data_IF_365430478426
#
_entry.id   IF_365430478426
#
_cell.length_a   1.000
_cell.length_b   1.000
_cell.length_c   1.000
_cell.angle_alpha   90.00
_cell.angle_beta   90.00
_cell.angle_gamma   90.00
#
_symmetry.space_group_name_H-M   'P 1'
#
loop_
_entity.id
_entity.type
_entity.pdbx_description
1 polymer ?
#
# COMPACT_ATOMS: atom_id res chain seq x y z
N UNK A 1 22.62 -20.00 -6.52
CA UNK A 1 21.83 -18.85 -7.07
C UNK A 1 21.54 -19.63 -8.46
N UNK A 2 20.66 -19.83 -9.40
CA UNK A 2 21.16 -20.64 -10.57
C UNK A 2 20.77 -18.94 -11.12
N UNK A 3 21.52 -19.38 -12.32
CA UNK A 3 22.24 -18.04 -13.40
C UNK A 3 20.81 -17.79 -14.11
N UNK A 4 20.64 -16.37 -13.92
CA UNK A 4 18.74 -16.06 -14.40
C UNK A 4 19.86 -15.23 -15.78
N UNK A 5 19.13 -15.41 -16.83
CA UNK A 5 19.68 -14.70 -18.06
C UNK A 5 18.62 -14.01 -18.56
N UNK A 6 19.50 -12.48 -19.22
CA UNK A 6 18.32 -11.58 -19.45
C UNK A 6 17.28 -12.13 -20.15
N UNK A 7 16.89 -12.82 -21.29
CA UNK A 7 16.03 -13.25 -22.06
C UNK A 7 14.71 -13.64 -20.51
N UNK A 8 15.55 -14.62 -19.48
CA UNK A 8 14.14 -15.01 -18.38
C UNK A 8 14.16 -13.86 -17.91
N UNK A 9 14.97 -12.93 -17.64
CA UNK A 9 14.77 -11.50 -16.69
C UNK A 9 13.73 -10.37 -17.37
N UNK A 10 13.63 -10.64 -18.41
CA UNK A 10 12.63 -9.80 -19.53
C UNK A 10 11.53 -10.42 -19.66
N UNK A 11 11.59 -11.33 -19.99
CA UNK A 11 10.08 -12.66 -19.57
C UNK A 11 8.80 -12.61 -17.99
N UNK A 12 10.16 -12.54 -17.29
CA UNK A 12 9.34 -11.88 -15.51
C UNK A 12 9.08 -10.56 -15.54
N UNK A 13 9.30 -9.45 -15.89
CA UNK A 13 9.35 -8.58 -16.06
C UNK A 13 7.73 -8.62 -17.33
N UNK A 14 7.87 -8.78 -18.61
CA UNK A 14 6.51 -9.07 -18.98
C UNK A 14 5.44 -9.90 -18.97
N UNK A 15 5.77 -11.08 -18.00
CA UNK A 15 4.83 -11.81 -16.87
C UNK A 15 3.97 -11.08 -16.06
N UNK A 16 4.83 -9.78 -15.11
CA UNK A 16 4.20 -9.19 -14.10
C UNK A 16 3.45 -8.14 -14.93
N UNK A 17 3.97 -7.06 -16.10
CA UNK A 17 3.10 -6.50 -16.64
C UNK A 17 1.76 -6.82 -16.82
N UNK A 18 1.50 -8.05 -17.86
CA UNK A 18 0.64 -8.80 -18.48
C UNK A 18 -0.22 -8.85 -17.21
N UNK A 19 -0.13 -9.88 -16.16
CA UNK A 19 -0.64 -10.07 -14.86
C UNK A 19 -1.52 -9.00 -14.36
N UNK A 20 -0.53 -7.35 -14.65
CA UNK A 20 -1.60 -6.17 -13.85
C UNK A 20 -2.51 -5.83 -14.30
N UNK A 21 -2.14 -5.99 -16.14
CA UNK A 21 -2.97 -5.78 -17.31
C UNK A 21 -4.18 -6.49 -16.66
N UNK A 22 -4.41 -7.72 -16.78
CA UNK A 22 -5.45 -8.65 -16.48
C UNK A 22 -6.01 -8.57 -15.56
N UNK A 23 -5.19 -8.11 -14.44
CA UNK A 23 -5.99 -8.11 -13.29
C UNK A 23 -7.15 -6.59 -13.09
N UNK A 24 -6.72 -5.58 -13.97
CA UNK A 24 -7.27 -4.79 -13.83
C UNK A 24 -8.48 -4.64 -14.89
N UNK A 25 -7.99 -5.31 -15.85
CA UNK A 25 -9.18 -5.62 -16.98
C UNK A 25 -10.30 -6.45 -16.66
N UNK A 26 -10.08 -7.62 -15.94
CA UNK A 26 -10.92 -8.43 -15.18
C UNK A 26 -11.42 -7.93 -13.87
N UNK A 27 -10.75 -6.76 -13.34
CA UNK A 27 -11.06 -5.99 -12.05
C UNK A 27 -11.15 -7.51 -11.12
N UNK A 28 -9.96 -8.43 -10.99
CA UNK A 28 -9.43 -8.86 -10.24
C UNK A 28 -8.96 -8.80 -9.09
N UNK A 29 -9.57 -8.17 -7.88
CA UNK A 29 -8.77 -7.62 -6.72
C UNK A 29 -7.47 -8.94 -5.74
N UNK A 30 -7.83 -10.04 -6.05
CA UNK A 30 -6.96 -11.38 -5.14
C UNK A 30 -5.76 -11.15 -5.61
N UNK A 31 -5.49 -11.08 -7.51
CA UNK A 31 -4.49 -11.08 -8.41
C UNK A 31 -3.81 -10.22 -8.14
N UNK A 32 -4.59 -8.90 -8.30
CA UNK A 32 -3.85 -7.53 -8.09
C UNK A 32 -3.21 -6.99 -7.07
N UNK A 33 -4.06 -7.67 -5.42
CA UNK A 33 -3.08 -7.26 -4.04
C UNK A 33 -1.72 -7.83 -4.20
N UNK A 34 -1.82 -9.22 -4.68
CA UNK A 34 -0.30 -9.46 -4.42
C UNK A 34 0.66 -9.33 -5.51
N UNK A 35 0.12 -8.10 -6.09
CA UNK A 35 1.37 -7.62 -7.20
C UNK A 35 1.99 -6.15 -6.43
N UNK A 36 1.51 -6.12 -5.09
CA UNK A 36 1.76 -4.78 -4.27
C UNK A 36 2.60 -5.41 -2.84
N UNK A 37 2.58 -6.48 -2.85
CA UNK A 37 2.72 -7.00 -1.19
C UNK A 37 4.16 -7.11 -0.92
N UNK A 38 4.87 -6.20 -1.10
CA UNK A 38 6.75 -6.45 -1.10
C UNK A 38 6.98 -6.44 -0.02
N UNK A 39 6.42 -6.83 1.09
CA UNK A 39 6.92 -7.25 2.64
C UNK A 39 6.18 -9.09 2.33
N UNK A 40 5.47 -9.52 1.71
CA UNK A 40 4.86 -10.84 1.98
C UNK A 40 5.78 -12.22 1.40
N UNK A 41 7.46 -11.85 1.13
CA UNK A 41 8.32 -13.14 0.32
C UNK A 41 7.81 -13.60 -0.27
N UNK A 42 6.96 -13.11 -1.48
CA UNK A 42 6.32 -13.93 -2.41
C UNK A 42 7.64 -14.40 -3.45
N UNK A 43 7.52 -15.64 -3.44
CA UNK A 43 8.53 -15.83 -4.76
C UNK A 43 8.64 -15.77 -5.42
N UNK A 44 6.84 -14.93 -5.99
CA UNK A 44 7.13 -14.44 -7.27
C UNK A 44 7.66 -13.41 -7.77
N UNK A 45 7.37 -12.00 -6.59
CA UNK A 45 8.25 -10.73 -6.61
C UNK A 45 9.72 -10.51 -6.01
N UNK A 46 9.88 -11.81 -5.21
CA UNK A 46 11.16 -11.72 -5.24
C UNK A 46 12.13 -12.50 -6.56
N UNK A 47 11.82 -13.54 -7.37
CA UNK A 47 12.36 -13.81 -8.66
C UNK A 47 12.04 -12.44 -9.77
N UNK A 48 10.80 -11.41 -9.42
CA UNK A 48 10.78 -10.41 -10.57
C UNK A 48 11.65 -9.19 -10.21
N UNK A 49 11.95 -9.42 -8.57
CA UNK A 49 13.41 -7.89 -7.93
C UNK A 49 14.49 -8.91 -8.58
N UNK A 50 14.33 -9.86 -8.74
CA UNK A 50 15.86 -10.53 -9.07
C UNK A 50 16.45 -10.16 -10.44
N UNK A 51 15.09 -10.69 -11.49
CA UNK A 51 14.92 -9.62 -12.76
C UNK A 51 15.11 -8.45 -12.99
N UNK A 52 14.40 -7.36 -12.24
CA UNK A 52 15.13 -5.55 -12.33
C UNK A 52 16.31 -5.76 -11.89
N UNK A 53 17.08 -6.54 -11.28
CA UNK A 53 18.37 -6.20 -10.53
C UNK A 53 19.72 -6.63 -11.60
N UNK A 54 19.00 -7.76 -12.74
CA UNK A 54 19.76 -7.78 -13.87
C UNK A 54 19.60 -6.79 -15.26
N UNK A 55 18.04 -6.90 -15.52
CA UNK A 55 17.69 -5.52 -16.49
C UNK A 55 17.45 -4.44 -16.07
N UNK A 56 18.61 -3.33 -16.24
CA UNK A 56 18.69 -1.91 -15.78
C UNK A 56 17.29 -1.08 -16.63
N UNK A 57 17.16 -1.68 -17.70
CA UNK A 57 15.85 -0.79 -18.78
C UNK A 57 14.28 -1.10 -18.65
N UNK A 58 13.96 -1.52 -17.46
CA UNK A 58 12.50 -1.86 -17.01
C UNK A 58 11.93 -1.21 -17.85
N UNK A 59 12.20 0.13 -17.41
CA UNK A 59 11.12 1.81 -17.08
C UNK A 59 11.10 1.95 -18.49
N UNK A 60 12.06 1.36 -19.80
CA UNK A 60 11.81 1.94 -21.09
C UNK A 60 10.31 0.25 -21.42
N UNK A 61 10.38 -0.67 -20.88
CA UNK A 61 9.66 -1.35 -21.42
C UNK A 61 8.54 -1.22 -21.20
N UNK A 62 7.92 -0.83 -19.96
CA UNK A 62 6.96 -0.32 -18.76
C UNK A 62 6.47 1.15 -20.07
N UNK A 63 7.09 1.63 -20.71
CA UNK A 63 6.81 2.75 -21.90
C UNK A 63 6.44 2.73 -22.57
N UNK A 64 6.84 1.65 -23.43
CA UNK A 64 6.85 0.89 -25.02
C UNK A 64 5.81 0.60 -25.05
N UNK A 65 4.98 0.12 -24.26
CA UNK A 65 3.62 -0.92 -24.21
C UNK A 65 2.93 -0.11 -24.24
N UNK A 66 2.09 0.16 -25.10
CA UNK A 66 0.54 1.27 -24.90
C UNK A 66 -0.61 0.54 -24.16
N UNK A 67 -0.48 -0.52 -23.68
CA UNK A 67 -1.48 -1.26 -22.64
C UNK A 67 -0.81 -0.87 -21.18
N UNK A 68 -0.34 0.03 -21.06
CA UNK A 68 0.62 0.36 -19.77
C UNK A 68 0.43 1.72 -19.75
N UNK A 69 0.58 2.62 -20.68
CA UNK A 69 0.73 4.08 -20.42
C UNK A 69 -0.23 4.37 -19.35
N UNK A 70 -1.21 4.63 -19.18
CA UNK A 70 -1.98 5.04 -18.52
C UNK A 70 -1.60 4.87 -16.67
N UNK A 71 -0.77 3.74 -16.63
CA UNK A 71 0.06 3.24 -14.70
C UNK A 71 1.03 2.99 -15.05
N UNK A 72 1.86 3.82 -16.03
CA UNK A 72 3.35 4.02 -15.66
C UNK A 72 3.47 4.93 -14.22
N UNK A 73 2.56 5.80 -13.74
CA UNK A 73 3.12 6.66 -13.19
C UNK A 73 2.79 5.56 -11.42
N UNK A 74 2.72 4.55 -11.43
CA UNK A 74 2.09 3.73 -10.45
C UNK A 74 3.32 2.22 -11.07
N UNK A 75 3.19 1.96 -12.28
CA UNK A 75 4.37 0.98 -12.26
C UNK A 75 5.87 0.96 -12.20
N UNK A 76 6.48 2.39 -13.06
CA UNK A 76 7.81 2.52 -12.90
C UNK A 76 8.07 2.95 -11.19
N UNK A 77 7.58 3.67 -10.48
CA UNK A 77 8.74 3.69 -9.03
C UNK A 77 7.55 2.34 -8.35
N UNK A 78 6.66 1.79 -8.67
CA UNK A 78 6.42 0.04 -8.22
C UNK A 78 7.66 -0.71 -8.24
N UNK A 79 8.57 -1.01 -9.31
CA UNK A 79 9.63 -1.29 -9.92
C UNK A 79 10.97 -1.09 -9.07
N UNK A 80 10.86 0.35 -9.48
CA UNK A 80 12.05 1.16 -8.12
C UNK A 80 12.33 0.46 -6.94
N UNK A 81 10.83 0.39 -6.33
CA UNK A 81 11.00 0.01 -4.89
C UNK A 81 11.08 -1.67 -4.79
N UNK A 82 10.39 -2.60 -5.43
CA UNK A 82 10.87 -3.69 -5.14
C UNK A 82 12.35 -4.15 -5.56
N UNK A 83 13.33 -3.50 -6.47
CA UNK A 83 14.14 -3.46 -6.88
C UNK A 83 15.17 -2.96 -5.57
N UNK A 84 14.76 -1.82 -5.15
CA UNK A 84 15.50 -1.57 -4.14
C UNK A 84 15.26 -1.93 -2.80
N UNK A 85 13.98 -2.91 -2.24
CA UNK A 85 13.35 -3.51 -1.55
C UNK A 85 14.44 -4.77 -1.49
N UNK A 86 14.63 -5.53 -2.64
CA UNK A 86 15.78 -6.60 -3.00
C UNK A 86 17.03 -6.75 -2.71
N UNK A 87 17.38 -5.22 -2.99
CA UNK A 87 19.00 -4.71 -2.30
C UNK A 87 18.87 -4.55 -0.67
N UNK A 88 17.88 -4.66 -0.12
CA UNK A 88 17.80 -3.77 1.03
C UNK A 88 17.89 -2.74 1.21
N UNK A 89 17.88 -1.89 0.47
CA UNK A 89 18.39 -0.26 0.44
C UNK A 89 16.67 -0.02 0.60
N UNK A 90 16.38 0.29 2.07
CA UNK A 90 15.00 0.22 2.70
C UNK A 90 14.75 1.84 2.32
N UNK A 91 15.46 2.84 2.78
CA UNK A 91 14.76 4.36 2.94
C UNK A 91 14.64 4.67 1.30
N UNK A 92 15.30 3.92 -0.03
CA UNK A 92 14.64 4.43 -1.63
C UNK A 92 13.56 3.53 -1.67
N UNK A 93 13.76 1.96 -1.13
CA UNK A 93 12.62 1.12 -1.40
C UNK A 93 11.01 2.09 -0.88
N UNK A 94 11.36 2.40 0.68
CA UNK A 94 10.22 3.49 0.93
C UNK A 94 9.96 4.78 -0.33
N UNK A 95 10.99 5.46 -0.61
CA UNK A 95 10.73 7.35 -1.59
C UNK A 95 10.20 6.62 -2.72
N UNK A 96 10.37 5.53 -3.64
CA UNK A 96 9.61 5.00 -4.36
C UNK A 96 8.66 4.38 -4.34
N UNK A 97 7.94 3.41 -2.78
CA UNK A 97 6.72 2.85 -2.67
C UNK A 97 5.55 4.08 -2.62
N UNK A 98 6.38 5.36 -1.52
CA UNK A 98 5.44 6.28 -1.62
C UNK A 98 4.74 6.94 -3.15
N UNK A 99 5.78 6.80 -4.03
CA UNK A 99 5.19 7.77 -5.49
C UNK A 99 4.27 6.60 -6.00
N UNK A 100 4.53 5.24 -5.89
CA UNK A 100 3.30 4.16 -6.32
C UNK A 100 1.97 4.35 -5.51
N UNK A 101 2.05 4.84 -4.01
CA UNK A 101 0.55 4.86 -3.28
C UNK A 101 0.31 5.98 -3.69
N UNK A 102 0.93 7.19 -3.90
CA UNK A 102 0.00 8.60 -4.26
C UNK A 102 -0.12 7.71 -5.80
N UNK A 103 -0.13 7.61 -6.29
CA UNK A 103 -0.10 7.35 -7.94
C UNK A 103 -1.32 6.38 -7.78
N UNK A 104 -1.43 5.28 -7.52
CA UNK A 104 -2.68 4.66 -6.76
C UNK A 104 -3.78 4.76 -6.42
N UNK A 105 -3.69 5.90 -5.23
CA UNK A 105 -4.71 6.46 -4.51
C UNK A 105 -5.20 7.48 -5.88
N UNK A 106 -4.75 8.59 -6.38
CA UNK A 106 -5.20 9.25 -7.30
C UNK A 106 -6.19 8.32 -8.23
N UNK A 107 -5.49 7.23 -9.18
CA UNK A 107 -6.35 6.30 -9.86
C UNK A 107 -7.74 5.83 -8.95
N UNK A 108 -7.43 4.94 -8.07
CA UNK A 108 -8.68 4.64 -6.75
C UNK A 108 -9.71 5.16 -7.02
N UNK A 109 -9.22 6.86 -6.65
CA UNK A 109 -10.14 7.32 -6.56
C UNK A 109 -11.68 7.77 -8.13
N UNK A 110 -10.77 7.33 -9.11
CA UNK A 110 -11.21 7.64 -10.07
C UNK A 110 -12.25 6.21 -10.54
N UNK A 111 -12.11 5.40 -9.98
CA UNK A 111 -12.84 3.88 -9.62
C UNK A 111 -13.72 3.89 -9.24
N UNK A 112 -15.80 3.43 -9.75
CA UNK A 112 -16.86 3.66 -9.05
C UNK A 112 -16.42 2.40 -8.15
N UNK A 113 -16.38 1.07 -8.90
CA UNK A 113 -16.27 -0.08 -7.73
C UNK A 113 -15.48 -0.26 -7.18
N UNK A 114 -15.29 -1.17 -5.92
CA UNK A 114 -14.21 -1.36 -5.15
C UNK A 114 -13.69 -2.52 -4.76
N UNK A 115 -13.52 -3.15 -6.61
CA UNK A 115 -12.68 -4.43 -6.65
C UNK A 115 -11.31 -4.21 -6.81
N UNK A 116 -10.92 -3.34 -6.23
CA UNK A 116 -9.36 -3.23 -5.84
C UNK A 116 -8.99 -2.79 -4.20
N UNK A 117 -10.27 -3.18 -3.32
CA UNK A 117 -9.95 -2.55 -2.03
C UNK A 117 -8.88 -3.60 -0.93
N UNK A 118 -9.10 -4.44 -1.61
CA UNK A 118 -7.82 -5.82 -1.17
C UNK A 118 -6.08 -5.00 -1.51
N UNK A 119 -6.06 -4.54 -2.73
CA UNK A 119 -5.05 -4.60 -3.06
C UNK A 119 -4.17 -2.33 -2.54
N UNK A 120 -5.17 -1.83 -1.82
CA UNK A 120 -5.58 -0.36 -1.32
C UNK A 120 -5.36 -0.91 0.23
N UNK A 121 -5.54 -2.12 0.86
CA UNK A 121 -4.85 -2.60 2.24
C UNK A 121 -3.62 -2.73 2.43
N UNK A 122 -3.26 -3.75 1.34
CA UNK A 122 -1.87 -3.94 1.08
C UNK A 122 -1.15 -2.77 0.78
N UNK A 123 -1.27 -2.33 0.23
CA UNK A 123 -0.67 -0.70 -0.34
C UNK A 123 -0.50 0.26 1.21
N UNK A 124 -1.79 0.53 2.05
CA UNK A 124 -1.76 1.01 3.29
C UNK A 124 -0.69 0.24 4.05
N UNK A 125 -0.83 -1.26 4.11
CA UNK A 125 0.05 -2.18 5.21
C UNK A 125 1.43 -1.58 5.04
N UNK A 126 1.72 -1.77 3.39
CA UNK A 126 3.03 -1.87 2.90
C UNK A 126 4.09 -0.70 3.15
N UNK A 127 3.29 0.28 2.83
CA UNK A 127 4.10 1.76 3.25
C UNK A 127 4.30 2.14 4.65
N UNK A 128 3.12 1.57 5.41
CA UNK A 128 3.40 2.07 6.91
C UNK A 128 5.07 0.54 7.31
N UNK A 129 4.97 -0.39 7.01
CA UNK A 129 5.97 -1.57 7.20
C UNK A 129 7.19 -1.15 6.59
N UNK A 130 7.30 -0.33 5.02
CA UNK A 130 8.74 0.50 4.80
C UNK A 130 9.03 1.24 5.66
N UNK A 131 8.38 2.49 5.88
CA UNK A 131 8.67 3.41 6.47
C UNK A 131 9.05 2.94 8.07
N UNK A 132 8.47 2.39 8.88
CA UNK A 132 9.07 1.76 9.96
C UNK A 132 10.91 0.70 10.09
N UNK A 133 10.64 0.59 8.56
CA UNK A 133 11.99 -0.46 8.26
C UNK A 133 13.00 0.94 8.06
N UNK A 134 12.88 1.40 6.91
CA UNK A 134 13.50 2.83 6.79
C UNK A 134 14.13 3.37 7.75
N UNK A 135 13.01 4.37 8.53
CA UNK A 135 13.37 4.97 9.52
C UNK A 135 14.57 4.06 10.71
N UNK A 136 13.69 2.58 11.04
CA UNK A 136 15.13 2.02 11.35
C UNK A 136 16.93 2.25 10.94
N UNK A 137 16.40 1.67 9.41
CA UNK A 137 17.85 2.56 8.58
C UNK A 137 18.68 3.95 8.67
N UNK A 138 17.68 4.80 8.75
CA UNK A 138 18.20 6.13 9.32
C UNK A 138 18.82 6.51 10.20
N UNK A 139 17.91 5.35 11.80
CA UNK A 139 18.32 5.76 12.77
C UNK A 139 19.85 5.15 12.80
N UNK A 140 19.71 3.82 12.67
CA UNK A 140 21.41 3.01 12.52
C UNK A 140 22.37 4.29 11.71
N UNK A 141 21.90 5.19 10.62
CA UNK A 141 23.19 5.97 10.19
C UNK A 141 23.15 7.58 10.60
N UNK A 142 22.89 7.39 11.79
CA UNK A 142 22.98 8.62 12.57
C UNK A 142 21.92 9.77 12.09
N UNK A 143 20.69 9.47 11.50
CA UNK A 143 19.87 10.18 10.77
C UNK A 143 18.77 10.25 11.25
N UNK A 144 17.43 11.20 11.79
CA UNK A 144 16.68 11.24 12.27
C UNK A 144 15.37 10.36 11.67
N UNK A 145 15.01 9.89 11.91
CA UNK A 145 13.52 9.36 11.52
C UNK A 145 12.09 10.13 11.08
N UNK A 146 11.52 9.78 10.32
CA UNK A 146 10.94 10.44 9.44
C UNK A 146 9.73 10.27 8.61
N UNK A 147 9.69 9.08 8.13
CA UNK A 147 9.09 8.12 7.05
C UNK A 147 8.28 7.53 7.53
N UNK A 148 8.22 7.20 8.97
CA UNK A 148 7.20 7.43 9.67
C UNK A 148 5.45 8.29 9.62
N UNK A 149 6.29 9.38 9.62
CA UNK A 149 5.35 10.71 9.45
C UNK A 149 4.75 10.73 8.13
N UNK A 150 5.77 10.49 7.26
CA UNK A 150 5.28 10.66 5.64
C UNK A 150 4.05 9.56 5.34
N UNK A 151 4.37 8.13 6.07
CA UNK A 151 3.11 7.36 6.06
C UNK A 151 2.25 7.79 6.54
N UNK A 152 1.76 8.18 8.00
CA UNK A 152 1.07 8.95 8.34
C UNK A 152 -0.01 9.66 7.57
N UNK A 153 0.98 10.82 6.71
CA UNK A 153 0.74 11.97 5.82
C UNK A 153 -0.53 11.07 4.49
N UNK A 154 0.35 10.20 4.00
CA UNK A 154 -0.25 9.24 2.74
C UNK A 154 -1.66 8.52 3.35
N UNK A 155 -1.50 7.83 4.08
CA UNK A 155 -2.86 7.37 5.18
C UNK A 155 -3.95 8.44 5.42
N UNK A 156 -3.87 9.10 5.46
CA UNK A 156 -4.54 10.30 5.84
C UNK A 156 -5.67 11.49 4.56
N UNK A 157 -4.83 11.23 3.20
CA UNK A 157 -5.21 11.06 1.56
C UNK A 157 -5.72 9.94 1.45
N UNK A 158 -5.26 8.61 1.54
CA UNK A 158 -6.38 7.57 1.52
C UNK A 158 -7.49 7.51 2.21
N UNK A 159 -7.42 8.05 3.52
CA UNK A 159 -8.74 7.99 4.69
C UNK A 159 -9.83 9.35 3.93
N UNK A 160 -9.18 10.12 3.92
CA UNK A 160 -10.34 10.96 2.79
C UNK A 160 -10.86 10.65 1.20
N UNK A 161 -10.19 9.69 1.18
CA UNK A 161 -10.62 9.40 -0.59
C UNK A 161 -11.65 8.23 -0.03
N UNK A 162 -11.65 7.64 0.99
CA UNK A 162 -12.54 6.67 1.39
C UNK A 162 -13.60 7.23 2.30
N UNK A 163 -13.71 7.89 2.88
CA UNK A 163 -14.59 8.42 3.89
C UNK A 163 -15.77 9.28 3.17
N UNK A 164 -15.72 9.34 1.92
CA UNK A 164 -17.03 9.81 1.24
C UNK A 164 -17.91 8.79 1.33
N UNK A 165 -19.34 9.33 0.71
CA UNK A 165 -20.40 8.33 0.15
C UNK A 165 -20.18 7.38 -0.89
N UNK A 166 -20.33 6.23 -0.41
CA UNK A 166 -20.01 4.68 -1.41
C UNK A 166 -19.87 3.47 -0.83
N UNK A 167 -19.62 2.82 -1.80
CA UNK A 167 -19.61 0.99 -1.29
C UNK A 167 -18.02 0.79 -0.58
N UNK A 168 -16.82 2.11 -1.37
CA UNK A 168 -15.31 1.98 -0.33
C UNK A 168 -15.56 2.55 1.20
N UNK A 169 -16.30 2.71 1.46
CA UNK A 169 -16.20 3.47 2.74
C UNK A 169 -15.98 2.37 4.09
N UNK A 170 -16.34 1.57 3.97
CA UNK A 170 -15.80 0.08 4.68
C UNK A 170 -14.72 0.64 5.10
N UNK A 171 -13.65 0.56 3.97
CA UNK A 171 -12.27 1.08 4.16
C UNK A 171 -11.49 1.94 4.62
N UNK A 172 -12.43 2.57 4.95
CA UNK A 172 -11.48 3.82 6.21
C UNK A 172 -11.53 3.33 7.59
N UNK A 173 -11.99 1.56 7.88
CA UNK A 173 -11.89 1.54 9.33
C UNK A 173 -10.46 1.17 9.19
N UNK A 174 -9.87 0.11 8.27
CA UNK A 174 -8.90 -0.61 7.92
C UNK A 174 -7.88 0.21 7.94
N UNK A 175 -7.93 1.40 7.36
CA UNK A 175 -6.98 2.51 7.24
C UNK A 175 -6.88 3.29 8.44
N UNK A 176 -8.22 3.46 9.39
CA UNK A 176 -7.68 4.25 10.80
C UNK A 176 -6.87 3.18 12.08
N UNK A 177 -6.91 1.98 11.33
CA UNK A 177 -6.48 1.33 12.59
C UNK A 177 -4.84 0.76 11.94
N UNK A 178 -4.53 1.56 10.65
CA UNK A 178 -3.25 1.53 10.34
C UNK A 178 -2.18 2.77 11.00
N UNK A 179 -3.71 3.91 10.80
CA UNK A 179 -3.03 5.22 11.18
C UNK A 179 -2.86 5.52 12.67
N UNK A 180 -3.89 4.73 13.67
CA UNK A 180 -3.33 4.59 15.00
C UNK A 180 -1.80 3.84 15.26
N UNK A 181 -1.84 2.37 14.55
CA UNK A 181 -0.69 1.78 15.03
C UNK A 181 0.64 2.96 14.94
N UNK A 182 0.53 3.97 13.51
CA UNK A 182 1.58 5.06 13.33
C UNK A 182 1.19 6.04 14.46
N UNK A 183 0.64 6.64 14.61
CA UNK A 183 0.30 7.80 16.30
C UNK A 183 0.66 6.93 17.38
N UNK A 184 0.77 6.12 17.57
CA UNK A 184 1.20 5.56 18.81
C UNK A 184 2.55 5.10 18.25
N UNK A 185 3.56 4.70 17.45
CA UNK A 185 4.63 4.93 17.12
C UNK A 185 5.49 6.04 17.76
N UNK A 186 5.19 6.99 17.13
CA UNK A 186 5.21 8.32 16.80
C UNK A 186 4.64 9.38 18.43
N UNK A 187 4.27 8.77 19.33
CA UNK A 187 3.76 9.19 20.27
C UNK A 187 2.62 10.92 20.42
N UNK A 188 1.68 10.34 19.39
CA UNK A 188 0.87 11.49 18.63
C UNK A 188 -0.64 11.41 18.79
N UNK A 189 -0.65 10.18 20.22
CA UNK A 189 -2.16 9.98 20.32
C UNK A 189 -3.34 10.62 20.38
N UNK A 190 -2.78 12.13 20.95
CA UNK A 190 -3.96 12.81 20.45
C UNK A 190 -4.45 13.32 19.00
N UNK A 191 -4.16 12.69 17.82
CA UNK A 191 -4.55 12.87 16.72
C UNK A 191 -5.68 11.18 16.66
N UNK A 192 -5.62 10.41 17.03
CA UNK A 192 -6.62 9.79 17.32
C UNK A 192 -7.81 10.17 17.55
N UNK A 193 -7.86 10.51 18.52
CA UNK A 193 -9.36 11.62 18.42
C UNK A 193 -9.75 12.01 17.49
N UNK A 194 -9.08 12.93 16.81
CA UNK A 194 -9.71 13.83 15.57
C UNK A 194 -10.49 12.74 14.39
N UNK A 195 -9.47 11.53 13.84
CA UNK A 195 -10.07 10.54 13.24
C UNK A 195 -10.91 9.87 13.64
N UNK A 196 -11.18 9.65 15.15
CA UNK A 196 -12.55 8.76 15.39
C UNK A 196 -13.64 9.84 15.31
N UNK A 197 -13.82 10.95 15.78
CA UNK A 197 -14.68 12.24 15.18
C UNK A 197 -15.09 11.97 13.43
N UNK A 198 -14.26 12.05 12.57
CA UNK A 198 -14.70 11.96 11.32
C UNK A 198 -15.47 11.03 11.05
N UNK A 199 -14.89 9.75 11.30
CA UNK A 199 -15.62 8.33 11.05
C UNK A 199 -16.77 8.30 11.70
N UNK A 200 -17.23 8.67 12.87
CA UNK A 200 -19.04 9.16 13.73
C UNK A 200 -19.60 10.21 12.76
N UNK A 201 -18.92 10.83 12.75
CA UNK A 201 -19.48 12.13 11.60
C UNK A 201 -19.57 11.78 10.45
N UNK A 202 -18.78 10.56 9.75
CA UNK A 202 -19.47 10.48 8.66
C UNK A 202 -19.96 9.29 8.48
N UNK A 203 -20.69 8.75 9.33
CA UNK A 203 -21.52 7.69 9.49
C UNK A 203 -20.85 6.31 8.84
N UNK A 204 -19.67 6.59 9.07
CA UNK A 204 -19.07 5.12 8.14
C UNK A 204 -19.82 4.17 8.94
N UNK A 205 -20.13 3.95 9.79
CA UNK A 205 -21.41 2.68 10.69
C UNK A 205 -22.49 2.99 10.13
N UNK A 206 -22.85 1.64 10.07
CA UNK A 206 -24.29 1.40 10.69
C UNK A 206 -24.42 -0.30 11.15
N UNK A 207 -25.06 -0.67 12.52
CA UNK A 207 -24.40 -1.57 13.18
C UNK A 207 -24.82 -2.99 12.56
N UNK A 208 -26.01 -3.04 11.81
CA UNK A 208 -26.43 -3.62 10.87
C UNK A 208 -25.89 -4.44 10.19
N UNK A 209 -24.58 -3.91 9.50
CA UNK A 209 -23.95 -4.25 8.28
C UNK A 209 -22.80 -5.46 8.72
N UNK A 210 -22.61 -5.70 9.84
CA UNK A 210 -21.49 -6.71 10.74
C UNK A 210 -20.90 -8.05 10.72
N UNK A 211 -22.44 -8.63 10.23
CA UNK A 211 -22.33 -9.94 10.19
C UNK A 211 -21.62 -10.97 9.52
N UNK A 212 -20.63 -11.04 8.55
CA UNK A 212 -20.18 -11.33 7.40
C UNK A 212 -18.13 -11.32 7.65
N UNK A 213 -17.56 -10.57 7.70
CA UNK A 213 -16.18 -10.39 7.80
C UNK A 213 -15.25 -10.08 9.14
N UNK A 214 -15.05 -11.47 9.34
CA UNK A 214 -14.19 -11.49 10.82
C UNK A 214 -12.94 -11.05 10.77
N UNK A 215 -11.99 -10.61 10.07
CA UNK A 215 -10.96 -9.56 10.00
C UNK A 215 -11.17 -7.84 10.31
N UNK A 216 -12.80 -7.65 10.11
CA UNK A 216 -13.03 -6.27 10.36
C UNK A 216 -13.79 -6.00 11.65
N UNK A 217 -13.93 -7.56 12.08
CA UNK A 217 -14.51 -7.70 13.58
C UNK A 217 -13.75 -7.27 14.09
N UNK A 218 -12.40 -7.96 14.28
CA UNK A 218 -11.23 -7.40 15.17
C UNK A 218 -10.61 -6.16 15.10
N UNK A 219 -10.74 -4.73 14.03
CA UNK A 219 -10.36 -3.87 13.54
C UNK A 219 -11.89 -3.16 14.40
N UNK A 220 -12.71 -3.11 14.02
CA UNK A 220 -13.68 -2.24 15.21
C UNK A 220 -13.57 -2.44 16.84
N UNK A 221 -13.42 -3.64 16.94
CA UNK A 221 -13.16 -4.04 18.47
C UNK A 221 -11.43 -3.08 19.10
N UNK A 222 -10.99 -2.77 18.16
CA UNK A 222 -9.62 -1.92 18.56
C UNK A 222 -10.16 -0.48 18.39
N UNK A 223 -10.89 -0.04 17.70
CA UNK A 223 -11.56 1.31 17.65
C UNK A 223 -12.79 1.59 18.58
N UNK A 224 -13.43 0.79 19.10
CA UNK A 224 -14.46 0.75 20.08
C UNK A 224 -13.92 0.87 21.69
N UNK A 225 -12.78 -0.18 21.60
CA UNK A 225 -11.89 -0.29 22.78
C UNK A 225 -11.09 1.15 23.29
N UNK A 226 -10.34 1.80 22.07
CA UNK A 226 -9.79 3.11 21.91
C UNK A 226 -11.05 4.23 22.51
N UNK A 227 -12.29 4.35 22.21
CA UNK A 227 -13.31 4.89 22.51
C UNK A 227 -13.34 4.89 23.90
N UNK A 228 -13.59 3.64 24.73
CA UNK A 228 -13.53 3.17 26.47
C UNK A 228 -12.34 4.34 26.53
N UNK A 229 -11.07 3.49 26.19
CA UNK A 229 -10.04 3.79 26.94
C UNK A 229 -9.39 5.67 27.23
N UNK A 230 -10.13 6.04 26.09
CA UNK A 230 -10.27 7.87 25.55
C UNK A 230 -11.16 8.32 26.22
N UNK A 231 -11.97 8.15 27.03
CA UNK A 231 -13.23 8.69 27.59
C UNK A 231 -12.91 8.34 29.21
N UNK A 232 -11.74 7.58 29.61
CA UNK A 232 -11.16 7.24 31.18
C UNK A 232 -10.16 8.67 31.54
#
# INVERSE_FOLDING_TARGET
MAYMSMGEAHRRITEYLNRFSDAISCQDGATFKSLFALSSNSPFLLSLGDALNLFQDADRLIKQSDNHSQFTDILVPLFRSLQNYRQNNLLEAYNAFEKTANAFIQEFRNWESAWAMEALYVIVYDIRVLAEKADKELVSNGKSPEKLKGAGSVLMKVFGTLAGKGSKRVGALYVTCQLFKIYFKLGTVHLCRSVIRSIETARIFDFEDFQRDTSLTCTILVVLKFHEISCC
#
